data_IF_638657678647
#
_entry.id   IF_638657678647
#
_cell.length_a   1.000
_cell.length_b   1.000
_cell.length_c   1.000
_cell.angle_alpha   90.00
_cell.angle_beta   90.00
_cell.angle_gamma   90.00
#
_symmetry.space_group_name_H-M   'P 1'
#
loop_
_entity.id
_entity.type
_entity.pdbx_description
1 polymer ?
#
# COMPACT_ATOMS: atom_id res chain seq x y z
N UNK A 1 -9.55 26.38 -28.34
CA UNK A 1 -10.30 26.37 -26.77
C UNK A 1 -10.08 25.23 -26.33
N UNK A 2 -8.73 24.23 -26.20
CA UNK A 2 -8.75 22.84 -26.71
C UNK A 2 -7.92 22.47 -25.25
N UNK A 3 -7.34 22.99 -24.53
CA UNK A 3 -6.22 22.61 -23.66
C UNK A 3 -6.74 22.68 -22.30
N UNK A 4 -8.09 23.22 -22.04
CA UNK A 4 -8.16 23.51 -20.89
C UNK A 4 -9.56 22.11 -20.99
N UNK A 5 -10.15 21.72 -21.81
CA UNK A 5 -11.07 20.23 -22.10
C UNK A 5 -10.08 19.10 -21.75
N UNK A 6 -8.72 19.74 -22.11
CA UNK A 6 -7.81 17.98 -22.25
C UNK A 6 -7.00 17.97 -20.77
N UNK A 7 -6.80 18.86 -19.90
CA UNK A 7 -6.77 19.36 -18.79
C UNK A 7 -7.89 18.47 -18.00
N UNK A 8 -8.65 19.17 -18.33
CA UNK A 8 -10.36 18.47 -17.35
C UNK A 8 -10.30 16.94 -17.72
N UNK A 9 -10.33 16.44 -18.82
CA UNK A 9 -10.43 14.67 -19.09
C UNK A 9 -9.00 14.50 -18.04
N UNK A 10 -7.97 14.30 -18.24
CA UNK A 10 -7.16 13.95 -17.47
C UNK A 10 -6.92 14.03 -16.06
N UNK A 11 -6.90 15.22 -15.64
CA UNK A 11 -7.94 14.98 -14.22
C UNK A 11 -8.66 14.12 -13.66
N UNK A 12 -10.06 13.78 -14.08
CA UNK A 12 -11.12 12.95 -14.14
C UNK A 12 -10.15 11.97 -13.97
N UNK A 13 -10.15 11.25 -15.32
CA UNK A 13 -8.86 10.44 -15.25
C UNK A 13 -8.46 9.80 -14.23
N UNK A 14 -7.47 10.51 -13.94
CA UNK A 14 -6.67 10.45 -12.53
C UNK A 14 -7.14 10.54 -11.22
N UNK A 15 -8.72 11.18 -11.21
CA UNK A 15 -9.33 11.14 -10.25
C UNK A 15 -10.03 9.22 -10.10
N UNK A 16 -10.24 8.97 -10.88
CA UNK A 16 -11.38 7.72 -11.30
C UNK A 16 -10.03 6.87 -11.09
N UNK A 17 -8.91 6.87 -11.20
CA UNK A 17 -7.59 5.74 -10.95
C UNK A 17 -7.40 5.60 -9.52
N UNK A 18 -7.27 7.35 -8.96
CA UNK A 18 -6.84 7.01 -7.35
C UNK A 18 -8.17 6.65 -7.08
N UNK A 19 -9.17 6.87 -7.17
CA UNK A 19 -11.16 6.61 -6.51
C UNK A 19 -10.84 4.90 -6.71
N UNK A 20 -10.91 4.26 -7.81
CA UNK A 20 -10.42 2.84 -8.34
C UNK A 20 -9.53 1.94 -7.52
N UNK A 21 -8.81 2.67 -7.48
CA UNK A 21 -7.19 2.31 -6.42
C UNK A 21 -7.52 2.19 -4.75
N UNK A 22 -8.66 2.88 -4.39
CA UNK A 22 -9.15 2.87 -3.29
C UNK A 22 -10.05 2.13 -2.88
N UNK A 23 -10.94 2.23 -4.16
CA UNK A 23 -12.29 0.75 -4.67
C UNK A 23 -11.97 -0.59 -4.24
N UNK A 24 -10.38 -1.03 -4.81
CA UNK A 24 -10.21 -2.02 -4.81
C UNK A 24 -9.75 -2.81 -3.63
N UNK A 25 -9.73 -2.16 -3.04
CA UNK A 25 -9.60 -3.28 -1.97
C UNK A 25 -8.68 -4.25 -1.43
N UNK A 26 -7.71 -4.12 -1.60
CA UNK A 26 -6.24 -4.79 -2.22
C UNK A 26 -5.71 -4.55 -0.61
N UNK A 27 -6.13 -4.17 0.38
CA UNK A 27 -5.88 -4.14 2.08
C UNK A 27 -6.42 -4.70 2.72
N UNK A 28 -5.35 -5.69 3.98
CA UNK A 28 -6.21 -6.01 5.21
C UNK A 28 -6.51 -5.63 5.82
N UNK A 29 -8.02 -5.64 6.04
CA UNK A 29 -8.76 -4.78 7.53
C UNK A 29 -8.52 -3.58 8.07
N UNK A 30 -7.20 -3.93 8.50
CA UNK A 30 -6.72 -2.48 9.32
C UNK A 30 -6.10 -1.46 8.19
N UNK A 31 -5.62 -1.80 6.98
CA UNK A 31 -5.24 -0.15 6.07
C UNK A 31 -6.18 0.61 5.48
N UNK A 32 -7.22 -0.39 5.53
CA UNK A 32 -8.61 0.23 4.76
C UNK A 32 -8.92 1.03 5.79
N UNK A 33 -8.81 0.69 7.20
CA UNK A 33 -9.30 1.88 7.86
C UNK A 33 -8.97 3.02 8.06
N UNK A 34 -7.37 2.81 7.84
CA UNK A 34 -6.61 4.62 7.76
C UNK A 34 -7.53 5.53 6.40
N UNK A 35 -7.60 4.77 5.19
CA UNK A 35 -8.28 5.21 4.20
C UNK A 35 -9.41 5.42 4.10
N UNK A 36 -10.36 4.98 4.75
CA UNK A 36 -11.83 5.43 4.76
C UNK A 36 -11.81 7.09 6.20
N UNK A 37 -11.17 6.52 7.04
CA UNK A 37 -11.04 7.59 7.82
C UNK A 37 -10.52 8.93 7.36
N UNK A 38 -9.28 8.84 6.17
CA UNK A 38 -8.63 9.98 5.90
C UNK A 38 -10.10 10.47 4.54
N UNK A 39 -10.54 9.73 3.72
CA UNK A 39 -11.29 9.95 2.87
C UNK A 39 -12.64 10.50 3.53
N UNK A 40 -13.01 9.84 4.76
CA UNK A 40 -14.28 10.64 5.48
C UNK A 40 -13.88 12.04 5.98
N UNK A 41 -12.72 12.49 6.97
CA UNK A 41 -12.01 13.82 7.04
C UNK A 41 -11.78 14.55 5.75
N UNK A 42 -11.20 14.23 4.70
CA UNK A 42 -10.88 15.13 3.29
C UNK A 42 -12.32 15.51 2.93
N UNK A 43 -13.60 14.56 2.99
CA UNK A 43 -14.66 14.43 2.45
C UNK A 43 -15.68 15.49 3.30
N UNK A 44 -15.42 15.62 4.77
CA UNK A 44 -15.95 16.39 5.62
C UNK A 44 -14.98 17.80 5.41
N UNK A 45 -14.57 17.68 5.45
CA UNK A 45 -13.51 19.29 5.09
C UNK A 45 -13.95 20.25 3.83
N UNK A 46 -14.01 19.24 2.51
CA UNK A 46 -14.21 18.95 1.29
C UNK A 46 -15.67 20.34 0.88
N UNK A 47 -16.93 19.51 2.13
CA UNK A 47 -18.30 19.93 2.43
C UNK A 47 -18.11 21.48 3.00
N UNK A 48 -17.77 21.74 4.12
CA UNK A 48 -17.47 23.04 4.83
C UNK A 48 -16.32 24.22 4.59
N UNK A 49 -16.68 25.03 3.76
CA UNK A 49 -15.93 25.62 3.60
C UNK A 49 -15.30 26.60 4.55
N UNK A 50 -16.52 26.64 5.45
CA UNK A 50 -15.65 27.42 6.48
C UNK A 50 -15.42 27.12 7.58
N UNK A 51 -15.38 25.34 7.52
CA UNK A 51 -13.92 24.56 8.40
C UNK A 51 -12.97 25.18 7.81
N UNK A 52 -13.10 24.60 6.58
CA UNK A 52 -11.63 24.54 6.06
C UNK A 52 -10.90 26.13 6.05
N UNK A 53 -11.83 27.23 6.11
CA UNK A 53 -11.40 28.77 6.19
C UNK A 53 -10.92 29.38 7.54
N UNK A 54 -11.94 27.76 8.54
CA UNK A 54 -11.07 28.54 10.12
C UNK A 54 -9.91 27.85 10.43
N UNK A 55 -9.70 26.62 9.48
CA UNK A 55 -8.37 25.47 10.05
C UNK A 55 -7.14 26.99 8.94
N UNK A 56 -7.80 27.39 7.28
CA UNK A 56 -6.98 28.08 6.89
C UNK A 56 -6.33 29.22 7.55
N UNK A 57 -6.62 29.83 8.37
CA UNK A 57 -6.39 31.06 8.98
C UNK A 57 -5.99 30.26 10.30
N UNK A 58 -6.28 29.55 11.26
CA UNK A 58 -5.45 29.09 12.14
C UNK A 58 -3.87 28.70 11.78
N UNK A 59 -3.70 28.20 10.63
CA UNK A 59 -2.44 28.03 10.18
C UNK A 59 -1.66 28.24 9.49
N UNK A 60 -2.13 30.07 8.88
CA UNK A 60 -1.83 31.18 8.40
C UNK A 60 -1.48 30.99 6.68
N UNK A 61 -2.83 29.96 6.00
CA UNK A 61 -2.40 29.27 5.00
C UNK A 61 -3.31 30.29 4.13
N UNK A 62 -3.09 31.07 3.09
CA UNK A 62 -3.86 31.73 2.50
C UNK A 62 -5.11 31.06 1.44
N UNK A 63 -4.68 30.10 0.98
CA UNK A 63 -5.11 29.12 0.07
C UNK A 63 -5.77 27.82 0.49
N UNK A 64 -7.23 28.17 0.84
CA UNK A 64 -7.51 27.02 1.63
C UNK A 64 -7.76 25.25 0.96
N UNK A 65 -7.75 25.23 -0.87
CA UNK A 65 -7.47 24.13 -1.02
C UNK A 65 -6.28 23.39 -0.67
N UNK A 66 -4.90 24.00 -0.37
CA UNK A 66 -3.54 23.50 -0.07
C UNK A 66 -3.73 22.75 1.35
N UNK A 67 -4.53 23.03 2.23
CA UNK A 67 -5.06 21.91 3.18
C UNK A 67 -5.19 20.64 2.92
N UNK A 68 -6.06 20.74 2.57
CA UNK A 68 -6.77 19.15 1.88
C UNK A 68 -5.43 18.52 0.88
N UNK A 69 -4.61 19.45 0.28
CA UNK A 69 -3.42 18.36 -0.32
C UNK A 69 -2.41 18.36 0.58
N UNK A 70 -2.29 18.80 1.98
CA UNK A 70 -1.36 18.50 2.81
C UNK A 70 -1.75 17.51 3.32
N UNK A 71 -2.66 17.19 3.67
CA UNK A 71 -3.57 16.57 4.20
C UNK A 71 -3.64 15.02 3.79
N UNK A 72 -3.95 15.22 2.15
CA UNK A 72 -3.87 13.74 1.61
C UNK A 72 -2.23 13.26 1.57
N UNK A 73 -1.17 14.68 1.48
CA UNK A 73 0.24 14.21 1.32
C UNK A 73 0.88 13.73 2.44
N UNK A 74 0.15 13.92 3.48
CA UNK A 74 0.70 13.05 5.06
C UNK A 74 0.21 11.97 5.18
N UNK A 75 -1.30 11.63 5.01
CA UNK A 75 -1.77 10.40 4.58
C UNK A 75 -1.09 9.60 4.17
N UNK A 76 -0.95 10.23 2.64
CA UNK A 76 -0.05 9.31 2.23
C UNK A 76 1.11 8.50 2.20
N UNK A 77 2.13 9.60 3.07
CA UNK A 77 3.41 9.38 4.07
C UNK A 77 3.45 8.36 4.73
N UNK A 78 2.57 8.50 5.61
CA UNK A 78 2.26 7.64 6.46
C UNK A 78 1.62 5.97 5.62
N UNK A 79 0.59 6.04 4.77
CA UNK A 79 0.68 4.49 4.13
C UNK A 79 1.63 3.99 3.42
N UNK A 80 2.83 5.08 3.11
CA UNK A 80 4.22 4.23 2.37
C UNK A 80 4.65 3.91 3.41
N UNK A 81 5.11 4.53 4.29
CA UNK A 81 5.53 3.82 5.80
C UNK A 81 5.31 2.61 5.88
N UNK A 82 4.04 2.60 6.28
CA UNK A 82 3.30 1.36 6.86
C UNK A 82 3.53 0.07 5.72
N UNK A 83 3.42 0.39 4.27
CA UNK A 83 3.85 -0.85 3.54
C UNK A 83 5.15 -0.95 3.43
N UNK A 84 5.84 0.07 3.71
CA UNK A 84 7.22 -0.29 3.69
C UNK A 84 7.38 -1.28 4.93
N UNK A 85 7.00 -1.20 5.93
CA UNK A 85 7.17 -2.01 7.72
C UNK A 85 6.59 -3.36 6.78
N UNK A 86 5.31 -3.50 6.02
CA UNK A 86 4.68 -4.76 5.97
C UNK A 86 5.66 -5.67 5.15
N UNK A 87 6.49 -5.22 3.66
CA UNK A 87 6.91 -5.64 2.90
C UNK A 87 8.32 -5.98 3.23
N UNK A 88 9.28 -5.24 4.41
CA UNK A 88 10.18 -5.48 5.21
C UNK A 88 9.77 -7.10 5.97
N UNK A 89 8.91 -7.20 6.63
CA UNK A 89 8.67 -8.16 7.38
C UNK A 89 8.07 -9.28 6.61
N UNK A 90 7.74 -8.86 5.38
CA UNK A 90 7.38 -10.46 4.31
C UNK A 90 9.05 -10.98 3.73
N UNK A 91 9.46 -9.54 3.17
CA UNK A 91 10.93 -10.33 2.90
C UNK A 91 11.67 -11.36 4.22
N UNK A 92 11.88 -10.87 5.28
CA UNK A 92 12.37 -11.99 6.44
C UNK A 92 11.36 -13.32 6.23
N UNK A 93 10.25 -13.22 6.10
CA UNK A 93 9.79 -14.37 6.09
C UNK A 93 9.92 -15.27 4.73
N UNK A 94 10.42 -14.53 3.57
CA UNK A 94 10.56 -15.01 2.41
C UNK A 94 12.09 -15.85 2.50
N UNK A 95 12.92 -14.92 3.38
CA UNK A 95 14.28 -15.94 3.41
C UNK A 95 14.05 -16.94 3.97
N UNK A 96 13.31 -16.59 5.50
CA UNK A 96 13.44 -17.90 6.06
C UNK A 96 12.77 -18.83 5.73
N UNK A 97 11.77 -18.92 5.06
CA UNK A 97 11.12 -20.13 4.36
C UNK A 97 12.05 -20.56 2.84
N UNK A 98 12.78 -19.55 2.17
CA UNK A 98 13.81 -20.25 1.38
C UNK A 98 14.82 -20.87 2.30
N UNK A 99 14.92 -20.60 3.32
CA UNK A 99 15.90 -21.42 4.16
C UNK A 99 15.71 -23.01 4.36
N UNK A 100 14.80 -22.61 4.85
CA UNK A 100 14.00 -23.91 5.22
C UNK A 100 13.90 -24.65 4.17
N UNK A 101 13.16 -24.79 3.24
CA UNK A 101 13.15 -24.62 1.77
C UNK A 101 14.73 -25.88 1.26
N UNK A 102 15.61 -25.32 1.72
CA UNK A 102 17.31 -25.44 1.43
C UNK A 102 17.39 -27.05 1.84
N UNK A 103 17.18 -26.81 3.19
CA UNK A 103 17.34 -27.81 4.09
C UNK A 103 16.54 -29.08 4.06
N UNK A 104 15.02 -29.00 3.56
CA UNK A 104 14.09 -30.13 3.30
C UNK A 104 14.41 -30.27 1.79
N UNK A 105 15.21 -29.93 0.92
CA UNK A 105 15.57 -30.12 -0.56
C UNK A 105 16.74 -31.27 -0.01
N UNK A 106 17.59 -30.88 0.94
CA UNK A 106 19.17 -31.27 1.22
C UNK A 106 18.77 -32.63 1.30
N UNK A 107 17.76 -33.08 2.81
CA UNK A 107 17.32 -34.16 3.45
C UNK A 107 16.34 -35.09 2.41
N UNK A 108 15.85 -34.90 1.55
CA UNK A 108 15.52 -35.71 0.22
C UNK A 108 16.44 -36.17 -0.49
N UNK A 109 17.44 -35.48 -0.75
CA UNK A 109 18.43 -35.95 -1.68
C UNK A 109 19.27 -36.97 -0.63
N UNK A 110 19.42 -36.70 0.39
CA UNK A 110 20.44 -37.84 1.37
C UNK A 110 19.45 -38.58 1.41
N UNK A 111 18.11 -38.65 1.84
CA UNK A 111 17.74 -40.43 2.05
C UNK A 111 17.66 -41.10 0.19
N UNK A 112 17.44 -40.26 -0.96
CA UNK A 112 17.16 -41.16 -1.92
C UNK A 112 18.83 -41.44 -2.35
N UNK A 113 19.87 -41.26 -2.26
CA UNK A 113 20.99 -41.62 -1.65
C UNK A 113 21.27 -42.93 -0.66
N UNK A 114 20.96 -42.55 0.42
CA UNK A 114 20.84 -43.93 1.15
C UNK A 114 19.74 -44.75 0.61
N UNK A 115 18.99 -44.78 0.07
CA UNK A 115 18.05 -45.85 -0.79
C UNK A 115 18.80 -46.69 -1.94
N UNK A 116 19.28 -45.62 -2.79
CA UNK A 116 20.64 -46.55 -3.71
C UNK A 116 21.38 -47.09 -3.30
N UNK A 117 21.92 -47.00 -2.46
CA UNK A 117 23.18 -47.52 -1.78
C UNK A 117 22.56 -48.68 -0.97
N UNK A 118 21.67 -48.66 -0.78
CA UNK A 118 20.98 -50.24 0.27
C UNK A 118 20.70 -50.78 -1.05
N UNK A 119 20.05 -50.23 -1.69
CA UNK A 119 19.77 -51.19 -3.23
C UNK A 119 20.75 -51.74 -3.96
N UNK A 120 21.69 -51.09 -3.79
CA UNK A 120 23.19 -51.77 -4.30
C UNK A 120 23.84 -52.82 -3.05
N UNK A 121 24.00 -52.99 -2.01
CA UNK A 121 24.59 -53.79 -1.09
C UNK A 121 23.59 -55.10 -1.36
N UNK A 122 22.32 -54.79 -2.18
CA UNK A 122 21.56 -56.07 -1.97
C UNK A 122 21.60 -57.07 -3.05
N UNK A 123 22.04 -56.89 -4.40
CA UNK A 123 22.54 -57.30 -5.62
C UNK A 123 24.24 -57.66 -5.55
#
# INVERSE_FOLDING_TARGET
MDITWMSFIIIVLFFIIVMESVRRGILETRDSLIWIFTCMVLGVLSLSRDLLAYLANLLGIAYAPSLLFLFGLISTIIMIFDLTRRISKLNNKVTVLTQEFALLKEEQERMKQDKFEVRKKKI
#
